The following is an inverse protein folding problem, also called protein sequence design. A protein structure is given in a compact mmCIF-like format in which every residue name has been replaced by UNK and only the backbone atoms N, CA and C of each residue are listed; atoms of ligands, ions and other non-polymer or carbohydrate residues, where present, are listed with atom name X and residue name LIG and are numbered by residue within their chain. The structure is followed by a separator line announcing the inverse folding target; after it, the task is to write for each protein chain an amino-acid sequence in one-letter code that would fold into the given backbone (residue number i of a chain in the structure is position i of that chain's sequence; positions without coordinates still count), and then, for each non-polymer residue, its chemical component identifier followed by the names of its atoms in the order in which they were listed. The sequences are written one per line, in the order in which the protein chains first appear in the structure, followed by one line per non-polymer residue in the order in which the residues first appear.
data_IF_077659170862
#
_entry.id   IF_077659170862
#
_cell.length_a   1.000
_cell.length_b   1.000
_cell.length_c   1.000
_cell.angle_alpha   90.00
_cell.angle_beta   90.00
_cell.angle_gamma   90.00
#
_symmetry.space_group_name_H-M   'P 1'
#
loop_
_entity.id
_entity.type
_entity.pdbx_description
1 polymer ?
#
# COMPACT_ATOMS: atom_id res chain seq x y z
N UNK A 1 -26.59 50.54 14.30
CA UNK A 1 -26.23 49.07 14.28
C UNK A 1 -24.93 48.76 14.00
N UNK A 2 -24.61 47.91 14.90
CA UNK A 2 -23.07 47.75 15.11
C UNK A 2 -23.12 46.64 13.95
N UNK A 3 -22.45 46.28 13.06
CA UNK A 3 -21.37 45.07 11.60
C UNK A 3 -21.21 44.19 12.90
N UNK A 4 -21.21 43.29 13.18
CA UNK A 4 -20.74 42.15 13.81
C UNK A 4 -19.97 41.47 12.62
N UNK A 5 -18.46 41.72 12.35
CA UNK A 5 -17.79 41.43 11.54
C UNK A 5 -16.85 40.23 12.16
N UNK A 6 -17.11 39.01 10.82
CA UNK A 6 -16.71 37.44 11.54
C UNK A 6 -17.41 36.31 11.15
N UNK A 7 -18.29 36.60 10.63
CA UNK A 7 -19.15 35.89 9.81
C UNK A 7 -19.38 35.19 8.44
N UNK A 8 -18.21 34.20 7.93
CA UNK A 8 -18.75 33.46 6.77
C UNK A 8 -19.79 33.01 6.69
N UNK A 9 -20.63 32.80 5.54
CA UNK A 9 -21.62 32.60 5.15
C UNK A 9 -21.42 31.71 4.04
N UNK A 10 -21.78 30.52 4.07
CA UNK A 10 -21.57 29.92 2.79
C UNK A 10 -22.82 28.77 2.31
N UNK A 11 -23.23 28.89 0.97
CA UNK A 11 -24.25 28.18 0.37
C UNK A 11 -24.35 26.49 0.08
N UNK A 12 -24.54 25.46 1.06
CA UNK A 12 -24.29 24.48 0.43
C UNK A 12 -25.02 24.01 -0.95
N UNK A 13 -24.47 22.87 -1.47
CA UNK A 13 -25.19 21.91 -2.66
C UNK A 13 -26.72 21.99 -2.36
N UNK A 14 -27.28 21.65 -1.56
CA UNK A 14 -28.77 21.89 -1.20
C UNK A 14 -29.07 22.84 -1.11
N UNK A 15 -28.74 24.04 -1.19
CA UNK A 15 -29.48 25.73 -1.42
C UNK A 15 -29.49 25.65 0.27
N UNK A 16 -29.00 25.18 1.29
CA UNK A 16 -29.49 25.72 2.82
C UNK A 16 -27.74 27.14 3.01
N UNK A 17 -28.07 27.79 3.66
CA UNK A 17 -26.77 28.52 4.18
C UNK A 17 -26.33 28.35 5.37
N UNK A 18 -25.47 27.83 5.41
CA UNK A 18 -24.38 27.54 6.60
C UNK A 18 -23.70 28.68 7.27
N UNK A 19 -23.42 29.02 8.19
CA UNK A 19 -23.04 29.91 9.08
C UNK A 19 -21.69 29.14 9.58
N UNK A 20 -20.30 29.58 9.44
CA UNK A 20 -19.68 29.06 10.09
C UNK A 20 -18.53 30.46 10.90
N UNK A 21 -19.40 30.30 11.95
CA UNK A 21 -18.35 31.70 13.05
C UNK A 21 -16.93 30.82 13.14
N UNK A 22 -16.30 31.53 12.79
CA UNK A 22 -14.67 31.27 13.61
C UNK A 22 -14.35 32.08 14.81
N UNK A 23 -14.59 31.38 15.66
CA UNK A 23 -14.30 31.61 17.47
C UNK A 23 -12.79 31.46 17.21
N UNK A 24 -12.49 32.93 17.13
CA UNK A 24 -11.41 33.50 17.45
C UNK A 24 -10.56 33.53 19.16
N UNK A 25 -10.63 32.26 19.70
CA UNK A 25 -10.69 32.47 21.43
C UNK A 25 -9.35 32.51 21.48
N UNK A 26 -8.23 32.45 20.61
CA UNK A 26 -6.99 33.10 20.82
C UNK A 26 -6.60 34.20 21.12
N UNK A 27 -6.82 35.38 22.08
CA UNK A 27 -6.38 36.51 22.70
C UNK A 27 -4.82 36.90 22.06
N UNK A 28 -4.48 37.11 21.11
CA UNK A 28 -2.70 36.87 20.59
C UNK A 28 -1.95 37.59 21.65
N UNK A 29 -0.92 37.50 21.98
CA UNK A 29 -0.46 38.32 22.47
C UNK A 29 -0.32 39.77 22.51
N UNK A 30 -0.92 39.92 21.15
CA UNK A 30 -0.38 41.97 21.04
C UNK A 30 -1.41 42.08 21.36
N UNK A 31 -3.27 41.62 21.24
CA UNK A 31 -4.16 41.82 22.10
C UNK A 31 -4.23 42.34 23.37
N UNK A 32 -3.56 41.08 24.01
CA UNK A 32 -3.02 40.95 25.29
C UNK A 32 -2.30 42.20 26.07
N UNK A 33 -1.37 42.17 24.81
CA UNK A 33 -0.43 44.14 25.03
C UNK A 33 -1.61 45.23 25.47
N UNK A 34 -2.45 45.13 24.23
CA UNK A 34 -3.77 46.19 24.19
C UNK A 34 -4.21 46.58 25.31
N UNK A 35 -4.39 45.43 25.68
CA UNK A 35 -5.59 45.30 26.64
C UNK A 35 -4.77 45.96 28.55
N UNK A 36 -3.49 45.13 28.82
CA UNK A 36 -2.35 45.72 29.50
C UNK A 36 -2.18 47.25 29.45
N UNK A 37 -1.92 48.15 28.38
CA UNK A 37 -1.51 49.42 28.43
C UNK A 37 -3.03 50.30 28.75
N UNK A 38 -4.51 49.65 28.06
CA UNK A 38 -5.11 50.42 28.42
C UNK A 38 -6.15 50.30 29.97
N UNK A 39 -5.42 49.09 30.55
CA UNK A 39 -5.67 48.79 31.84
C UNK A 39 -4.50 49.69 32.54
N UNK A 40 -3.26 50.00 32.45
CA UNK A 40 -2.23 50.86 33.33
C UNK A 40 -3.09 52.28 33.13
N UNK A 41 -3.02 52.50 31.73
CA UNK A 41 -3.95 53.75 31.76
C UNK A 41 -4.91 53.99 32.97
N UNK A 42 -6.02 53.13 32.80
CA UNK A 42 -6.96 53.65 34.09
C UNK A 42 -6.83 53.25 35.38
N UNK A 43 -5.83 52.99 35.82
CA UNK A 43 -5.47 52.75 37.46
C UNK A 43 -5.21 53.56 37.89
N UNK A 44 -5.91 53.67 39.03
CA UNK A 44 -5.57 55.14 40.35
C UNK A 44 -4.55 54.04 40.97
N UNK A 45 -3.32 55.40 41.51
CA UNK A 45 -1.77 54.85 41.50
C UNK A 45 -2.13 55.04 42.52
N UNK A 46 -3.47 54.01 43.86
CA UNK A 46 -2.82 53.71 45.45
C UNK A 46 -3.26 52.41 45.32
N UNK A 47 -3.72 51.90 43.93
CA UNK A 47 -3.44 49.92 44.55
C UNK A 47 -2.94 49.39 43.02
N UNK A 48 -1.91 49.33 43.24
CA UNK A 48 -0.74 48.52 41.72
C UNK A 48 -1.57 47.00 42.04
N UNK A 49 -1.86 46.73 40.73
CA UNK A 49 -2.25 45.47 40.08
C UNK A 49 -1.41 44.69 40.37
N UNK A 50 -1.12 43.06 40.73
CA UNK A 50 0.02 42.05 40.63
C UNK A 50 0.10 41.80 39.25
N UNK A 51 1.05 42.94 38.24
CA UNK A 51 1.19 43.03 37.24
C UNK A 51 2.38 41.99 36.62
N UNK A 52 3.49 41.53 37.59
CA UNK A 52 4.30 40.40 37.87
C UNK A 52 3.01 38.98 37.75
N UNK A 53 2.07 38.87 38.61
CA UNK A 53 1.34 37.43 37.94
C UNK A 53 0.68 37.36 36.67
N UNK A 54 0.03 38.77 36.28
CA UNK A 54 -0.14 38.46 34.73
C UNK A 54 0.71 38.43 34.12
N UNK A 55 2.24 39.04 34.07
CA UNK A 55 3.37 38.54 32.97
C UNK A 55 3.72 37.00 33.58
N UNK A 56 3.32 36.58 34.09
CA UNK A 56 3.73 35.15 34.81
C UNK A 56 2.72 34.27 33.78
N UNK A 57 1.65 34.62 33.72
CA UNK A 57 0.19 33.75 33.40
C UNK A 57 0.58 33.75 31.78
N UNK A 58 0.90 35.06 30.89
CA UNK A 58 1.88 35.12 30.28
C UNK A 58 2.36 34.44 29.28
N UNK A 59 3.84 34.41 29.77
CA UNK A 59 4.82 33.46 29.96
C UNK A 59 4.21 31.89 29.66
N UNK A 60 3.48 31.62 30.48
CA UNK A 60 3.01 30.40 30.62
C UNK A 60 2.34 30.01 29.57
N UNK A 61 1.82 30.63 28.88
CA UNK A 61 0.71 30.81 27.93
C UNK A 61 1.32 31.10 26.77
N UNK A 62 2.31 31.53 26.83
CA UNK A 62 3.24 31.77 25.59
C UNK A 62 3.90 30.57 25.54
N UNK A 63 4.19 29.99 26.40
CA UNK A 63 5.52 28.62 26.33
C UNK A 63 4.27 27.23 25.75
N UNK A 64 2.96 27.40 26.71
CA UNK A 64 2.18 26.25 25.79
C UNK A 64 1.83 26.75 24.62
N UNK A 65 1.65 28.19 23.72
CA UNK A 65 1.42 27.88 22.57
C UNK A 65 2.65 27.46 21.71
N UNK A 66 3.66 27.58 22.35
CA UNK A 66 4.89 27.51 21.17
C UNK A 66 5.06 25.62 21.86
N UNK A 67 4.24 25.19 22.55
CA UNK A 67 4.34 23.94 22.67
C UNK A 67 3.38 22.87 21.95
N UNK A 68 2.40 23.53 21.44
CA UNK A 68 1.58 23.19 20.78
C UNK A 68 1.66 23.57 19.12
N UNK A 69 2.60 24.41 19.00
CA UNK A 69 2.72 24.78 17.64
C UNK A 69 3.69 23.55 17.51
N UNK A 70 5.41 23.11 18.26
CA UNK A 70 5.91 22.54 17.95
C UNK A 70 5.17 20.61 17.55
N UNK A 71 4.09 20.45 18.75
CA UNK A 71 3.14 19.37 18.41
C UNK A 71 2.54 19.57 16.93
N UNK A 72 2.13 20.48 16.35
CA UNK A 72 1.37 20.47 15.36
C UNK A 72 2.74 20.43 14.50
N UNK A 73 4.05 21.15 14.38
CA UNK A 73 4.81 20.69 13.48
C UNK A 73 5.36 19.42 13.34
N UNK A 74 4.97 18.54 14.16
CA UNK A 74 5.92 17.33 14.81
C UNK A 74 4.67 15.90 13.89
N UNK A 75 3.52 16.70 14.09
CA UNK A 75 2.44 15.85 13.29
C UNK A 75 2.61 16.43 11.56
N UNK A 76 2.96 17.39 11.45
CA UNK A 76 3.12 17.78 9.63
C UNK A 76 4.26 17.14 9.07
N UNK A 77 5.66 16.69 10.12
CA UNK A 77 6.69 16.25 9.60
C UNK A 77 6.26 14.57 9.43
N UNK A 78 5.45 14.20 10.37
CA UNK A 78 5.16 13.02 10.57
C UNK A 78 4.18 12.17 8.81
N UNK A 79 3.00 13.54 8.86
CA UNK A 79 2.18 13.18 7.85
C UNK A 79 2.85 13.66 6.51
N UNK A 80 4.05 14.27 6.19
CA UNK A 80 4.99 14.18 5.10
C UNK A 80 5.85 13.47 4.90
N UNK A 81 6.45 12.29 6.09
CA UNK A 81 7.16 11.63 5.93
C UNK A 81 6.77 9.98 5.68
N UNK A 82 5.25 10.04 6.00
CA UNK A 82 4.32 9.20 5.74
C UNK A 82 4.14 9.31 4.10
N UNK A 83 3.64 10.19 4.06
CA UNK A 83 3.19 10.47 2.40
C UNK A 83 4.50 10.33 1.30
N UNK A 84 5.77 10.52 1.73
CA UNK A 84 7.45 10.05 1.40
C UNK A 84 7.27 8.85 0.87
N UNK A 85 6.74 8.08 2.27
CA UNK A 85 7.37 6.67 2.30
C UNK A 85 6.17 6.23 1.21
N UNK A 86 4.89 6.35 1.04
CA UNK A 86 4.08 5.84 0.40
C UNK A 86 4.66 5.97 -0.90
N UNK A 87 4.87 6.84 -1.13
CA UNK A 87 5.50 6.88 -2.61
C UNK A 87 6.78 6.61 -3.12
N UNK A 88 7.55 6.42 -2.06
CA UNK A 88 8.55 4.88 -2.24
C UNK A 88 8.00 3.61 -2.48
N UNK A 89 6.97 3.35 -1.67
CA UNK A 89 6.81 2.04 -1.57
C UNK A 89 5.41 1.81 -3.13
N UNK A 90 4.96 2.96 -3.48
CA UNK A 90 4.42 2.15 -4.93
C UNK A 90 5.32 2.00 -5.87
N UNK A 91 6.50 2.21 -6.06
CA UNK A 91 7.53 1.79 -6.64
C UNK A 91 7.89 0.07 -7.02
N UNK A 92 7.51 -0.76 -6.11
CA UNK A 92 7.46 -1.73 -5.84
C UNK A 92 6.09 -2.83 -6.25
N UNK A 93 5.03 -1.78 -6.33
CA UNK A 93 4.29 -2.64 -7.13
C UNK A 93 4.30 -3.70 -8.33
N UNK A 94 3.97 -4.82 -8.53
CA UNK A 94 4.19 -5.55 -9.69
C UNK A 94 5.55 -5.96 -9.12
N UNK A 95 6.35 -5.80 -8.54
CA UNK A 95 7.70 -6.63 -8.33
C UNK A 95 7.68 -7.33 -7.27
N UNK A 96 8.52 -8.39 -7.08
CA UNK A 96 8.66 -9.47 -6.21
C UNK A 96 9.48 -8.84 -5.17
N UNK A 97 9.42 -9.59 -4.19
CA UNK A 97 9.42 -9.13 -2.78
C UNK A 97 9.84 -10.42 -1.96
N UNK A 98 10.91 -10.35 -1.06
CA UNK A 98 10.80 -11.03 -0.40
C UNK A 98 11.15 -10.68 1.59
N UNK A 99 10.40 -11.06 2.23
CA UNK A 99 10.74 -10.79 3.95
C UNK A 99 11.55 -11.89 4.77
N UNK A 100 12.06 -12.21 4.14
CA UNK A 100 13.06 -12.89 5.27
C UNK A 100 12.48 -14.54 6.03
N UNK A 101 11.14 -14.31 5.60
CA UNK A 101 10.35 -15.79 5.89
C UNK A 101 11.20 -17.20 4.98
N UNK A 102 10.92 -18.01 5.84
CA UNK A 102 11.39 -19.61 4.71
C UNK A 102 10.10 -20.15 4.20
N UNK A 103 10.13 -20.53 3.33
CA UNK A 103 9.30 -21.73 2.49
C UNK A 103 9.33 -22.87 3.57
N UNK A 104 8.41 -23.82 2.90
CA UNK A 104 8.13 -24.87 3.66
C UNK A 104 9.22 -25.75 3.83
N UNK A 105 10.27 -25.51 2.88
CA UNK A 105 11.27 -26.17 2.51
C UNK A 105 12.41 -26.02 3.63
N UNK A 106 12.12 -25.21 4.78
CA UNK A 106 12.88 -24.28 5.66
C UNK A 106 14.45 -23.75 5.05
N UNK A 107 14.50 -23.38 3.62
CA UNK A 107 15.80 -23.32 3.29
C UNK A 107 15.33 -22.02 2.21
N UNK A 108 14.45 -22.06 1.81
CA UNK A 108 14.01 -21.18 0.11
C UNK A 108 13.32 -19.87 1.31
N UNK A 109 13.66 -18.62 0.80
CA UNK A 109 12.78 -17.38 1.37
C UNK A 109 11.26 -17.38 0.46
N UNK A 110 10.64 -17.01 1.62
CA UNK A 110 9.38 -16.95 0.44
C UNK A 110 9.15 -15.53 -0.45
N UNK A 111 8.83 -15.46 -1.57
CA UNK A 111 8.99 -14.71 -2.62
C UNK A 111 7.63 -14.32 -2.51
N UNK A 112 7.13 -13.05 -2.91
CA UNK A 112 5.44 -12.35 -2.92
C UNK A 112 5.79 -11.34 -3.95
N UNK A 113 4.21 -11.61 -4.80
CA UNK A 113 4.22 -10.05 -5.68
C UNK A 113 3.58 -8.87 -5.04
N UNK A 114 4.10 -8.20 -4.87
CA UNK A 114 2.95 -6.83 -4.29
C UNK A 114 2.43 -6.43 -5.41
N UNK A 115 1.10 -6.36 -5.22
CA UNK A 115 -0.26 -6.06 -5.80
C UNK A 115 -0.47 -4.70 -5.16
N UNK A 116 -0.52 -4.35 -4.12
CA UNK A 116 -1.09 -3.26 -3.66
C UNK A 116 -0.43 -2.24 -2.20
N UNK A 117 -0.39 -1.47 -2.26
CA UNK A 117 0.49 -1.08 -1.24
C UNK A 117 -0.99 -0.02 -0.49
N UNK A 118 -0.42 0.20 1.19
CA UNK A 118 -2.00 0.41 2.37
C UNK A 118 -0.85 1.28 3.10
N UNK A 119 -1.95 2.62 3.74
CA UNK A 119 -1.35 3.02 4.83
C UNK A 119 -2.31 3.06 6.10
N UNK A 120 -2.16 2.17 7.16
CA UNK A 120 -2.21 1.42 8.25
C UNK A 120 -2.47 2.77 9.37
N UNK A 121 -2.93 3.31 9.76
CA UNK A 121 -2.31 4.24 10.86
C UNK A 121 -1.11 4.45 11.20
N UNK A 122 -0.51 5.15 9.82
CA UNK A 122 0.83 5.22 9.52
C UNK A 122 2.02 4.46 9.41
N UNK A 123 1.54 2.57 9.12
CA UNK A 123 2.25 1.66 8.89
C UNK A 123 1.78 1.64 7.75
N UNK A 124 3.13 1.12 6.67
CA UNK A 124 2.71 1.31 5.32
C UNK A 124 2.82 -0.41 4.93
N UNK A 125 1.66 -1.04 4.71
CA UNK A 125 1.58 -2.46 4.58
C UNK A 125 1.58 -2.76 3.25
N UNK A 126 2.14 -3.64 2.27
CA UNK A 126 2.10 -4.28 1.00
C UNK A 126 1.01 -5.22 1.44
N UNK A 127 0.20 -5.43 0.24
CA UNK A 127 -0.81 -6.81 -0.36
C UNK A 127 0.04 -7.51 -1.13
N UNK A 128 -0.07 -8.26 -0.84
CA UNK A 128 0.69 -9.69 -1.68
C UNK A 128 0.52 -11.22 -1.89
N UNK A 129 0.67 -11.68 -2.79
CA UNK A 129 0.56 -13.06 -3.35
C UNK A 129 1.92 -13.42 -3.01
N UNK A 130 1.54 -14.31 -2.36
CA UNK A 130 2.78 -15.50 -2.11
C UNK A 130 3.09 -16.97 -4.11
N UNK A 131 4.60 -16.07 -4.01
CA UNK A 131 5.11 -17.30 -5.31
C UNK A 131 5.36 -18.74 -4.65
N UNK A 132 4.78 -19.48 -5.31
CA UNK A 132 4.07 -21.06 -5.07
C UNK A 132 5.60 -22.12 -5.70
N UNK A 133 5.25 -21.62 -7.22
CA UNK A 133 6.58 -22.09 -7.99
C UNK A 133 6.32 -21.36 -9.15
N UNK A 134 8.07 -21.57 -9.84
CA UNK A 134 7.86 -21.55 -11.04
C UNK A 134 7.08 -22.26 -12.39
N UNK A 135 6.30 -22.30 -13.37
CA UNK A 135 6.03 -22.84 -14.36
C UNK A 135 6.82 -22.84 -15.37
N UNK A 136 7.22 -24.09 -16.07
CA UNK A 136 7.74 -23.59 -17.38
C UNK A 136 6.67 -23.26 -18.51
N UNK A 137 7.33 -22.49 -19.16
CA UNK A 137 5.62 -22.43 -20.69
C UNK A 137 6.03 -23.74 -21.40
N UNK A 138 4.40 -24.11 -21.33
CA UNK A 138 4.84 -24.96 -22.55
C UNK A 138 4.09 -24.72 -23.89
N UNK A 139 4.18 -24.86 -25.01
CA UNK A 139 3.33 -24.77 -26.31
C UNK A 139 2.68 -25.54 -26.86
N UNK A 140 1.68 -25.18 -28.03
CA UNK A 140 1.59 -26.17 -29.02
C UNK A 140 1.49 -24.92 -30.11
N UNK A 141 1.41 -25.45 -31.60
CA UNK A 141 1.10 -24.84 -33.06
C UNK A 141 -0.39 -24.51 -32.08
N UNK A 142 -0.81 -22.67 -33.00
CA UNK A 142 -2.28 -22.40 -32.88
C UNK A 142 -2.90 -22.86 -33.89
N UNK A 143 -4.08 -23.58 -33.18
CA UNK A 143 -4.87 -24.45 -34.23
C UNK A 143 -5.71 -23.59 -35.00
N UNK A 144 -5.86 -22.20 -35.33
CA UNK A 144 -5.96 -21.26 -36.14
C UNK A 144 -4.71 -20.46 -36.90
N UNK A 145 -3.66 -20.56 -36.63
CA UNK A 145 -3.19 -20.35 -37.41
C UNK A 145 -1.50 -20.86 -37.45
N UNK A 146 -0.93 -21.97 -37.82
CA UNK A 146 -0.11 -22.94 -37.87
C UNK A 146 1.52 -21.94 -37.70
N UNK A 147 1.45 -21.08 -38.36
CA UNK A 147 2.43 -20.17 -38.00
C UNK A 147 2.95 -19.28 -36.78
N UNK A 148 1.60 -19.53 -35.78
CA UNK A 148 1.83 -19.23 -34.28
C UNK A 148 1.85 -20.20 -33.25
N UNK A 149 2.21 -20.17 -32.14
CA UNK A 149 2.41 -20.61 -31.08
C UNK A 149 1.07 -20.13 -29.72
N UNK A 150 0.66 -21.46 -29.57
CA UNK A 150 -0.07 -20.87 -28.18
C UNK A 150 0.73 -21.47 -27.06
N UNK A 151 0.16 -21.25 -25.80
CA UNK A 151 0.30 -20.95 -24.52
C UNK A 151 -0.51 -22.16 -24.40
N UNK A 152 -0.36 -23.46 -23.52
CA UNK A 152 -1.23 -24.30 -22.95
C UNK A 152 -1.37 -24.14 -21.37
N UNK A 153 -2.74 -23.94 -20.69
CA UNK A 153 -2.81 -23.58 -18.99
C UNK A 153 -2.83 -25.22 -18.69
N UNK A 154 -2.06 -25.13 -17.64
CA UNK A 154 -1.65 -26.47 -16.88
C UNK A 154 -1.46 -26.66 -15.22
N UNK A 155 -2.20 -27.16 -14.43
CA UNK A 155 -2.17 -26.80 -12.97
C UNK A 155 -1.28 -27.36 -12.26
N UNK A 156 -0.99 -27.39 -10.77
CA UNK A 156 0.00 -28.25 -10.29
C UNK A 156 0.32 -30.06 -10.22
N UNK A 157 -0.49 -30.15 -10.59
CA UNK A 157 -0.32 -31.46 -11.05
C UNK A 157 -0.26 -31.95 -12.64
N UNK A 158 -0.51 -31.07 -13.52
CA UNK A 158 0.32 -31.12 -15.09
C UNK A 158 -1.15 -31.33 -15.48
N UNK A 159 -2.25 -31.28 -15.17
CA UNK A 159 -3.94 -31.54 -16.28
C UNK A 159 -3.63 -30.25 -17.20
N UNK A 160 -4.55 -30.48 -18.46
CA UNK A 160 -3.96 -28.90 -19.44
C UNK A 160 -5.60 -29.08 -19.32
N UNK A 161 -5.94 -27.60 -19.36
CA UNK A 161 -7.06 -26.81 -19.45
C UNK A 161 -7.36 -26.55 -21.32
N UNK A 162 -8.52 -26.27 -21.55
CA UNK A 162 -8.97 -25.72 -22.66
C UNK A 162 -9.37 -24.02 -21.94
N UNK A 163 -9.63 -23.59 -23.23
CA UNK A 163 -9.54 -21.69 -23.55
C UNK A 163 -11.13 -21.77 -22.30
N UNK A 164 -11.84 -22.71 -21.97
CA UNK A 164 -12.77 -22.72 -21.37
C UNK A 164 -12.72 -22.95 -19.97
N UNK A 165 -11.77 -23.24 -19.72
CA UNK A 165 -10.85 -23.69 -18.35
C UNK A 165 -11.47 -25.52 -17.65
N UNK A 166 -12.01 -26.20 -19.20
CA UNK A 166 -12.17 -27.58 -18.80
C UNK A 166 -11.00 -28.33 -18.70
N UNK A 167 -10.91 -29.46 -18.57
CA UNK A 167 -9.85 -30.62 -18.62
C UNK A 167 -10.12 -31.25 -19.81
N UNK A 168 -8.69 -31.17 -20.59
CA UNK A 168 -8.60 -31.33 -22.18
C UNK A 168 -8.69 -33.21 -22.04
N UNK A 169 -8.71 -33.74 -20.68
CA UNK A 169 -7.95 -35.24 -20.78
C UNK A 169 -6.52 -35.22 -20.95
N UNK A 170 -5.69 -34.59 -21.23
CA UNK A 170 -4.33 -34.98 -21.33
C UNK A 170 -3.65 -33.64 -19.87
N UNK A 171 -2.03 -34.87 -19.69
CA UNK A 171 -1.68 -34.47 -18.29
C UNK A 171 0.15 -34.13 -19.06
N UNK A 172 0.40 -33.18 -18.87
CA UNK A 172 1.87 -33.05 -18.93
C UNK A 172 2.23 -33.38 -17.47
N UNK A 173 3.44 -34.63 -17.82
CA UNK A 173 3.74 -35.44 -16.73
C UNK A 173 5.37 -34.47 -16.18
N UNK A 174 4.73 -34.14 -15.01
CA UNK A 174 5.59 -33.11 -14.02
C UNK A 174 7.06 -34.12 -13.48
N UNK A 175 7.89 -33.31 -12.82
CA UNK A 175 8.79 -34.17 -11.68
C UNK A 175 8.69 -33.50 -10.57
N UNK A 176 8.55 -31.91 -10.42
CA UNK A 176 8.21 -30.51 -9.26
C UNK A 176 6.69 -30.24 -10.68
N UNK A 177 6.20 -29.35 -9.05
CA UNK A 177 5.05 -28.04 -9.84
C UNK A 177 5.63 -27.28 -10.80
N UNK A 178 5.09 -27.28 -11.58
CA UNK A 178 6.08 -26.70 -12.94
C UNK A 178 6.61 -26.59 -13.79
N UNK A 179 7.24 -28.33 -13.36
CA UNK A 179 8.50 -28.82 -14.04
C UNK A 179 8.21 -30.18 -14.67
N UNK A 180 7.70 -29.72 -15.95
CA UNK A 180 7.45 -30.73 -17.23
C UNK A 180 9.05 -31.76 -17.25
N UNK A 181 8.80 -33.02 -16.91
CA UNK A 181 9.40 -33.78 -17.60
C UNK A 181 10.01 -34.41 -18.66
N UNK A 182 10.66 -34.32 -19.44
CA UNK A 182 11.68 -33.89 -20.51
C UNK A 182 12.03 -35.59 -21.21
N UNK A 183 11.28 -35.44 -22.26
CA UNK A 183 12.35 -36.80 -23.38
C UNK A 183 12.61 -36.37 -24.72
N UNK A 184 13.65 -36.40 -24.88
CA UNK A 184 13.93 -36.46 -26.76
C UNK A 184 13.67 -34.53 -26.86
N UNK A 185 14.00 -33.82 -26.29
CA UNK A 185 13.91 -32.46 -26.28
C UNK A 185 12.32 -31.76 -25.79
N UNK A 186 11.44 -32.87 -25.88
CA UNK A 186 10.20 -32.60 -25.76
C UNK A 186 9.20 -32.90 -24.32
N UNK A 187 7.92 -32.06 -23.68
CA UNK A 187 7.40 -32.55 -22.11
C UNK A 187 6.79 -33.87 -22.44
N UNK A 188 7.24 -34.36 -22.10
CA UNK A 188 6.03 -36.23 -21.66
C UNK A 188 4.14 -35.87 -21.56
N UNK A 189 4.10 -35.74 -22.50
CA UNK A 189 2.37 -35.50 -22.40
C UNK A 189 1.37 -37.21 -22.24
N UNK A 190 0.58 -37.39 -21.29
CA UNK A 190 -0.21 -38.38 -20.95
C UNK A 190 -1.32 -38.07 -21.40
N UNK A 191 -1.94 -39.29 -21.80
CA UNK A 191 -3.57 -39.83 -21.72
C UNK A 191 -4.36 -39.26 -20.33
N UNK A 192 -5.24 -39.87 -20.62
CA UNK A 192 -6.27 -39.96 -19.30
C UNK A 192 -5.96 -41.53 -18.49
N UNK A 193 -5.86 -42.21 -19.41
CA UNK A 193 -5.07 -43.66 -18.75
C UNK A 193 -3.62 -43.18 -18.17
N UNK A 194 -2.82 -42.40 -18.06
CA UNK A 194 -1.52 -42.22 -17.57
C UNK A 194 -0.80 -42.80 -18.83
N UNK A 195 -0.81 -43.30 -19.65
CA UNK A 195 -0.37 -43.37 -20.89
C UNK A 195 0.31 -42.28 -21.86
N UNK A 196 1.63 -42.88 -22.14
CA UNK A 196 2.76 -41.65 -22.90
C UNK A 196 2.27 -41.14 -23.88
N UNK A 197 1.65 -40.65 -24.96
CA UNK A 197 1.37 -39.76 -25.75
C UNK A 197 2.48 -39.64 -26.76
N UNK A 198 3.23 -40.73 -27.39
CA UNK A 198 4.45 -40.48 -27.85
C UNK A 198 4.14 -39.40 -29.30
N UNK A 199 3.25 -39.11 -29.75
CA UNK A 199 2.74 -37.97 -31.11
C UNK A 199 2.30 -36.89 -30.91
N UNK A 200 2.62 -36.06 -30.41
CA UNK A 200 2.02 -35.00 -30.35
C UNK A 200 2.96 -33.61 -30.58
N UNK A 201 2.57 -32.49 -30.19
CA UNK A 201 3.41 -31.02 -31.30
C UNK A 201 3.70 -30.05 -29.68
N UNK A 202 3.27 -30.22 -28.70
CA UNK A 202 3.96 -29.88 -27.06
C UNK A 202 5.18 -29.39 -27.29
N UNK A 203 5.93 -28.30 -27.04
CA UNK A 203 7.26 -28.15 -27.08
C UNK A 203 7.37 -26.73 -25.95
N UNK A 204 8.88 -27.01 -25.27
CA UNK A 204 8.69 -26.47 -24.27
C UNK A 204 9.41 -24.70 -24.81
N UNK A 205 9.17 -23.56 -24.49
CA UNK A 205 9.64 -22.63 -24.46
C UNK A 205 11.30 -22.07 -23.67
N UNK A 206 11.44 -22.89 -23.17
CA UNK A 206 12.62 -22.02 -22.30
C UNK A 206 11.77 -21.22 -21.04
N UNK A 207 11.06 -20.37 -21.26
CA UNK A 207 10.41 -19.46 -20.09
C UNK A 207 9.82 -20.24 -18.94
N UNK A 208 10.09 -19.42 -18.20
CA UNK A 208 9.24 -19.75 -16.91
C UNK A 208 8.38 -18.60 -16.39
N UNK A 209 7.19 -18.53 -16.02
CA UNK A 209 6.24 -18.19 -15.26
C UNK A 209 5.96 -18.21 -14.04
N UNK A 210 5.76 -17.38 -13.19
CA UNK A 210 5.23 -16.91 -11.43
C UNK A 210 4.09 -17.70 -11.84
N UNK A 211 3.63 -18.87 -10.42
CA UNK A 211 2.43 -19.21 -10.16
C UNK A 211 2.32 -18.59 -8.76
N UNK A 212 0.95 -18.16 -8.46
CA UNK A 212 1.01 -17.55 -7.46
C UNK A 212 -0.16 -18.01 -6.15
N UNK A 213 -0.48 -17.66 -5.12
CA UNK A 213 -1.59 -18.15 -3.92
C UNK A 213 -2.42 -17.59 -4.77
N UNK A 214 -3.94 -17.80 -4.55
CA UNK A 214 -5.05 -17.04 -4.91
C UNK A 214 -5.75 -16.28 -3.30
N UNK A 215 -4.67 -16.68 -1.99
CA UNK A 215 -4.98 -15.81 -0.98
C UNK A 215 -3.80 -14.49 -1.25
N UNK A 216 -4.18 -13.42 -0.67
CA UNK A 216 -3.78 -11.82 -0.11
C UNK A 216 -3.41 -12.17 1.11
N UNK A 217 -1.99 -11.95 1.06
CA UNK A 217 -1.70 -11.49 2.43
C UNK A 217 -1.07 -10.14 2.86
N UNK A 218 -0.86 -9.49 4.10
CA UNK A 218 -0.49 -8.43 4.35
C UNK A 218 1.21 -8.31 5.02
N UNK A 219 1.76 -7.73 4.08
CA UNK A 219 3.45 -7.41 5.48
C UNK A 219 3.63 -6.41 5.53
N UNK A 220 4.21 -5.98 6.36
CA UNK A 220 4.79 -4.76 6.79
C UNK A 220 5.51 -4.30 5.82
N UNK A 221 5.48 -3.18 4.87
CA UNK A 221 7.11 -2.71 4.29
C UNK A 221 8.51 -2.99 4.21
N UNK A 222 8.65 -2.24 5.97
CA UNK A 222 9.80 -2.47 6.56
C UNK A 222 9.98 -3.48 6.80
N UNK A 223 9.70 -4.86 6.71
CA UNK A 223 9.61 -5.70 6.63
C UNK A 223 10.38 -7.12 5.69
N UNK A 224 10.29 -5.78 4.26
CA UNK A 224 11.37 -6.42 2.74
C UNK A 224 12.52 -6.43 3.02
N UNK A 225 13.17 -7.37 3.02
CA UNK A 225 14.67 -7.49 2.67
C UNK A 225 15.19 -7.36 1.52
N UNK A 226 14.62 -7.76 0.41
CA UNK A 226 15.22 -7.81 -1.03
C UNK A 226 13.94 -7.38 -2.09
N UNK A 227 13.92 -6.54 -3.44
CA UNK A 227 13.25 -6.53 -4.30
C UNK A 227 13.96 -6.98 -5.57
N UNK A 228 13.10 -7.61 -6.63
CA UNK A 228 13.82 -8.10 -8.33
C UNK A 228 12.73 -8.37 -8.83
#
# INVERSE_FOLDING_TARGET
MAEISGVNTSTGIDGNTYTSSVSNDSLSTNDFLKLMIEELKLQDPTKPMDSARMLQTQMQMSTLNSNLSMVKTLESIQKAFTQSSISTATGVIGKHVENGALAEDGITNKAFVVRSIENIEGDIRANVQRMLYLEQVVTIPDPSDSSKTKMINYDAAGYIYDDNGQKTGQKVALSNPGVPLVKDGKPVILDENGNEITSHDFKLTGQNMPVYSDATEQISFSSITKIF
#
